data_IF_769817508190
#
_entry.id   IF_769817508190
#
_cell.length_a   1.000
_cell.length_b   1.000
_cell.length_c   1.000
_cell.angle_alpha   90.00
_cell.angle_beta   90.00
_cell.angle_gamma   90.00
#
_symmetry.space_group_name_H-M   'P 1'
#
loop_
_entity.id
_entity.type
_entity.pdbx_description
1 polymer ?
#
# COMPACT_ATOMS: atom_id res chain seq x y z
N UNK A 1 -22.82 -28.59 20.81
CA UNK A 1 -21.95 -28.62 19.35
C UNK A 1 -22.24 -27.13 18.89
N UNK A 2 -21.71 -26.27 18.86
CA UNK A 2 -21.09 -24.68 18.51
C UNK A 2 -20.51 -24.54 17.65
N UNK A 3 -20.84 -23.88 16.63
CA UNK A 3 -19.46 -23.59 15.58
C UNK A 3 -19.16 -22.64 16.02
N UNK A 4 -17.99 -22.54 15.63
CA UNK A 4 -16.91 -21.51 15.72
C UNK A 4 -17.07 -20.44 14.60
N UNK A 5 -17.07 -19.49 14.24
CA UNK A 5 -16.35 -19.04 13.26
C UNK A 5 -15.01 -18.38 12.88
N UNK A 6 -14.49 -18.73 11.80
CA UNK A 6 -13.30 -18.17 11.79
C UNK A 6 -13.65 -16.75 10.81
N UNK A 7 -12.60 -15.84 11.67
CA UNK A 7 -12.14 -14.33 11.45
C UNK A 7 -11.36 -14.24 10.31
N UNK A 8 -11.15 -13.77 9.45
CA UNK A 8 -10.47 -12.98 8.40
C UNK A 8 -8.96 -13.27 8.55
N UNK A 9 -7.81 -13.97 8.24
CA UNK A 9 -6.47 -13.76 8.42
C UNK A 9 -6.08 -12.91 7.52
N UNK A 10 -6.14 -12.39 6.69
CA UNK A 10 -5.20 -11.43 5.43
C UNK A 10 -4.96 -9.95 6.58
N UNK A 11 -6.43 -9.71 7.16
CA UNK A 11 -6.24 -8.52 8.16
C UNK A 11 -5.43 -8.66 9.71
N UNK A 12 -5.10 -10.36 10.07
CA UNK A 12 -4.58 -10.93 10.96
C UNK A 12 -2.95 -10.82 10.47
N UNK A 13 -2.44 -11.22 9.71
CA UNK A 13 -0.89 -10.90 9.67
C UNK A 13 -0.16 -9.30 9.71
N UNK A 14 -1.50 -8.55 9.93
CA UNK A 14 -0.83 -7.43 9.56
C UNK A 14 -1.16 -6.66 11.05
N UNK A 15 -1.72 -7.91 11.80
CA UNK A 15 -2.38 -7.29 13.41
C UNK A 15 -2.02 -7.62 14.77
N UNK A 16 -0.64 -7.28 14.46
CA UNK A 16 -0.34 -7.05 16.48
C UNK A 16 -1.42 -6.22 16.89
N UNK A 17 -2.18 -6.90 18.01
CA UNK A 17 -3.32 -6.29 18.72
C UNK A 17 -3.06 -5.05 19.32
N UNK A 18 -3.59 -3.64 18.51
CA UNK A 18 -3.53 -2.22 18.92
C UNK A 18 -4.31 -1.93 20.19
N UNK A 19 -3.74 -1.49 21.27
CA UNK A 19 -5.26 -0.97 22.35
C UNK A 19 -6.00 -0.14 21.47
N UNK A 20 -7.23 0.11 21.82
CA UNK A 20 -8.08 1.08 21.73
C UNK A 20 -7.73 2.26 22.22
N UNK A 21 -7.29 3.37 21.58
CA UNK A 21 -7.14 4.95 21.95
C UNK A 21 -8.80 5.14 21.72
N UNK A 22 -8.88 5.85 22.94
CA UNK A 22 -10.15 6.26 23.74
C UNK A 22 -10.97 7.20 22.28
N UNK A 23 -12.08 7.35 22.29
CA UNK A 23 -12.75 8.27 21.51
C UNK A 23 -12.62 9.61 21.65
N UNK A 24 -11.83 10.72 20.77
CA UNK A 24 -11.84 11.79 20.89
C UNK A 24 -11.01 12.85 20.25
N UNK A 25 -10.11 12.36 19.67
CA UNK A 25 -8.95 12.89 18.56
C UNK A 25 -9.45 13.44 17.30
N UNK A 26 -9.21 14.54 16.77
CA UNK A 26 -9.09 15.19 15.19
C UNK A 26 -7.64 14.33 14.82
N UNK A 27 -7.95 13.75 13.74
CA UNK A 27 -6.94 13.03 13.11
C UNK A 27 -5.11 13.86 12.67
N UNK A 28 -4.19 13.44 13.37
CA UNK A 28 -3.24 14.28 13.24
C UNK A 28 -3.03 14.22 11.53
N UNK A 29 -2.53 15.91 11.13
CA UNK A 29 -2.56 15.48 9.81
C UNK A 29 -1.32 14.72 9.67
N UNK A 30 -1.25 14.23 8.40
CA UNK A 30 -0.57 13.53 7.47
C UNK A 30 0.62 14.15 7.32
N UNK A 31 1.81 14.12 7.64
CA UNK A 31 2.83 14.79 6.66
C UNK A 31 3.02 14.13 5.46
N UNK A 32 2.67 14.98 4.50
CA UNK A 32 2.81 14.38 2.98
C UNK A 32 4.05 14.94 2.74
N UNK A 33 5.39 13.84 1.80
CA UNK A 33 6.21 14.31 1.16
C UNK A 33 5.29 14.24 -0.36
N UNK A 34 5.43 15.52 -0.73
CA UNK A 34 4.92 15.67 -2.16
C UNK A 34 6.36 15.35 -3.63
N UNK A 35 6.08 14.51 -3.84
CA UNK A 35 7.09 14.51 -5.01
C UNK A 35 5.94 15.52 -5.87
N UNK A 36 7.15 15.60 -6.64
CA UNK A 36 6.64 17.18 -8.35
C UNK A 36 5.49 16.32 -8.91
N UNK A 37 3.90 17.41 -8.91
CA UNK A 37 2.96 16.81 -9.70
C UNK A 37 1.56 16.88 -8.65
N UNK A 38 1.12 18.25 -8.14
CA UNK A 38 0.37 18.25 -7.22
C UNK A 38 -1.00 17.40 -7.71
N UNK A 39 -1.91 16.49 -6.90
CA UNK A 39 -2.87 15.72 -7.16
C UNK A 39 -3.54 16.63 -6.92
N UNK A 40 -5.07 17.06 -7.37
CA UNK A 40 -6.10 17.37 -6.96
C UNK A 40 -6.69 16.94 -5.74
N UNK A 41 -6.43 15.44 -5.15
CA UNK A 41 -7.07 14.92 -4.01
C UNK A 41 -5.76 14.71 -2.93
N UNK A 42 -6.61 14.35 -1.57
CA UNK A 42 -5.15 14.45 -0.81
C UNK A 42 -4.92 12.84 -0.73
N UNK A 43 -3.69 12.87 -0.33
CA UNK A 43 -3.63 11.25 0.10
C UNK A 43 -4.25 10.06 0.69
N UNK A 44 -5.10 10.96 2.00
CA UNK A 44 -5.81 10.45 2.51
C UNK A 44 -7.49 9.88 1.84
N UNK A 45 -8.13 10.83 0.72
CA UNK A 45 -9.01 10.79 -0.05
C UNK A 45 -8.55 9.81 -1.19
N UNK A 46 -7.68 9.68 -1.70
CA UNK A 46 -7.27 8.72 -2.46
C UNK A 46 -7.45 7.44 -2.46
N UNK A 47 -6.62 7.00 -1.00
CA UNK A 47 -6.73 5.91 -0.23
C UNK A 47 -7.70 5.54 0.12
N UNK A 48 -9.05 5.85 0.70
CA UNK A 48 -10.68 6.06 1.51
C UNK A 48 -11.13 5.43 -0.11
N UNK A 49 -11.16 6.52 -1.54
CA UNK A 49 -11.95 6.02 -2.24
C UNK A 49 -11.39 4.76 -3.08
N UNK A 50 -9.99 4.57 -2.59
CA UNK A 50 -9.38 3.31 -3.63
C UNK A 50 -10.15 1.50 -2.67
N UNK A 51 -9.96 1.63 -1.17
CA UNK A 51 -10.84 0.69 -0.53
C UNK A 51 -11.93 0.96 -1.08
N UNK A 52 -12.67 1.71 -0.78
CA UNK A 52 -14.01 1.46 -1.05
C UNK A 52 -14.61 0.73 -2.64
N UNK A 53 -13.52 1.78 -3.46
CA UNK A 53 -13.63 0.43 -5.19
C UNK A 53 -13.54 -0.72 -5.07
N UNK A 54 -12.18 -1.19 -4.02
CA UNK A 54 -12.39 -2.58 -3.83
C UNK A 54 -13.17 -3.39 -3.15
N UNK A 55 -13.23 -3.21 -1.81
CA UNK A 55 -14.05 -3.49 -0.64
C UNK A 55 -15.62 -3.30 -0.74
N UNK A 56 -16.35 -2.14 -1.14
CA UNK A 56 -17.24 -1.28 -1.01
C UNK A 56 -17.94 -1.30 0.65
N UNK A 57 -17.20 -1.47 1.39
CA UNK A 57 -16.90 -1.39 2.72
C UNK A 57 -16.37 -0.30 3.64
N UNK A 58 -17.65 0.79 3.82
CA UNK A 58 -17.13 1.99 4.64
C UNK A 58 -15.76 1.83 5.53
N UNK A 59 -16.24 0.37 6.52
CA UNK A 59 -15.51 0.17 7.80
C UNK A 59 -14.39 -0.55 7.15
N UNK A 60 -14.08 -1.43 6.66
CA UNK A 60 -12.83 -1.60 5.88
C UNK A 60 -11.73 -0.22 5.46
N UNK A 61 -12.64 0.65 4.86
CA UNK A 61 -11.74 1.99 4.52
C UNK A 61 -11.48 2.96 5.71
N UNK A 62 -12.47 3.12 6.51
CA UNK A 62 -12.01 3.75 8.17
C UNK A 62 -11.39 3.34 8.77
N UNK A 63 -11.06 1.74 8.82
CA UNK A 63 -9.85 0.90 9.50
C UNK A 63 -8.33 1.28 8.42
N UNK A 64 -8.39 0.93 7.40
CA UNK A 64 -7.52 0.96 6.61
C UNK A 64 -6.98 2.82 6.82
N UNK A 65 -7.65 3.83 6.53
CA UNK A 65 -7.33 4.51 6.99
C UNK A 65 -6.75 4.79 8.68
N UNK A 66 -6.99 4.63 9.78
CA UNK A 66 -6.82 4.55 10.86
C UNK A 66 -5.08 3.95 11.09
N UNK A 67 -5.60 2.74 10.34
CA UNK A 67 -4.36 2.14 10.54
C UNK A 67 -2.85 2.54 9.94
N UNK A 68 -2.95 3.39 8.35
CA UNK A 68 -1.84 4.12 7.97
C UNK A 68 -1.38 4.91 8.70
N UNK A 69 -2.62 5.77 9.09
CA UNK A 69 -2.15 6.89 9.89
C UNK A 69 -1.49 6.70 11.12
N UNK A 70 -1.70 5.45 12.07
CA UNK A 70 -0.91 5.01 13.22
C UNK A 70 0.48 4.65 12.56
N UNK A 71 0.32 4.24 11.63
CA UNK A 71 2.07 3.78 11.22
C UNK A 71 2.87 5.03 11.04
N UNK A 72 2.38 6.61 10.02
CA UNK A 72 3.18 6.93 9.80
C UNK A 72 3.58 8.05 11.02
N UNK A 73 2.31 8.46 12.11
CA UNK A 73 2.81 8.41 13.49
C UNK A 73 3.71 8.35 13.96
N UNK A 74 4.12 6.93 13.86
CA UNK A 74 4.97 5.97 14.77
C UNK A 74 6.07 6.01 13.89
N UNK A 75 6.46 6.64 12.64
CA UNK A 75 7.55 6.36 11.53
C UNK A 75 8.02 5.55 11.30
N UNK A 76 7.15 4.44 10.89
CA UNK A 76 7.09 3.07 10.46
C UNK A 76 6.52 3.30 9.07
N UNK A 77 5.90 4.18 8.28
CA UNK A 77 5.69 4.25 7.43
C UNK A 77 5.63 5.58 6.86
N UNK A 78 5.73 5.52 5.16
CA UNK A 78 5.44 7.55 4.62
C UNK A 78 4.23 6.91 3.77
N UNK A 79 3.46 7.80 3.59
CA UNK A 79 2.74 8.01 2.18
C UNK A 79 3.10 9.71 1.62
N UNK A 80 3.39 9.02 0.29
CA UNK A 80 4.27 9.51 -1.27
C UNK A 80 3.44 9.71 -1.72
N UNK A 81 3.10 11.12 -2.79
CA UNK A 81 2.11 11.36 -3.40
C UNK A 81 2.53 11.32 -4.82
N UNK A 82 2.23 10.96 -5.72
CA UNK A 82 2.18 11.30 -7.46
C UNK A 82 1.16 11.48 -8.24
N UNK A 83 0.74 12.94 -8.51
CA UNK A 83 -0.60 12.99 -9.25
C UNK A 83 -1.92 12.40 -8.38
N UNK A 84 -2.77 11.80 -8.67
CA UNK A 84 -3.82 10.77 -7.64
C UNK A 84 -3.34 9.32 -7.65
N UNK A 85 -1.85 8.52 -7.49
CA UNK A 85 -1.45 7.67 -6.99
C UNK A 85 -0.75 7.97 -5.53
N UNK A 86 -0.89 7.50 -4.71
CA UNK A 86 -0.05 7.14 -3.06
C UNK A 86 0.36 6.06 -3.11
N UNK A 87 1.62 5.68 -2.71
CA UNK A 87 2.60 4.75 -2.17
C UNK A 87 2.23 5.14 -0.71
N UNK A 88 1.84 3.76 -0.73
CA UNK A 88 2.18 3.69 1.12
C UNK A 88 3.75 2.62 1.62
N UNK A 89 4.78 3.55 2.04
CA UNK A 89 5.87 2.86 1.99
C UNK A 89 6.18 2.49 3.55
N UNK A 90 6.70 1.48 3.62
CA UNK A 90 7.49 0.44 5.27
C UNK A 90 8.43 0.63 4.85
N UNK A 91 9.25 0.85 5.84
CA UNK A 91 10.71 0.09 6.06
C UNK A 91 10.61 -1.26 6.84
N UNK A 92 11.39 -2.25 5.83
CA UNK A 92 11.19 -3.76 6.51
C UNK A 92 12.37 -3.98 6.89
N UNK A 93 13.46 -3.37 6.81
CA UNK A 93 15.10 -3.79 7.08
C UNK A 93 16.18 -2.66 6.70
N UNK A 94 17.37 -2.90 6.47
CA UNK A 94 18.23 -2.11 6.17
C UNK A 94 17.72 -1.94 4.61
N UNK A 95 17.71 -0.82 4.08
CA UNK A 95 17.58 -0.65 2.59
C UNK A 95 16.62 -1.27 1.83
N UNK A 96 15.66 -1.70 2.79
CA UNK A 96 14.52 -2.28 2.13
C UNK A 96 13.40 -1.55 2.03
N UNK A 97 12.59 -1.54 1.42
CA UNK A 97 10.82 -0.85 1.65
C UNK A 97 10.19 -1.60 0.48
N UNK A 98 8.99 -1.53 1.66
CA UNK A 98 7.76 -2.43 1.53
C UNK A 98 6.31 -1.33 0.56
N UNK A 99 6.15 -1.79 -0.48
CA UNK A 99 5.10 -0.17 -1.12
C UNK A 99 4.10 -1.00 -1.40
N UNK A 100 2.87 -0.60 -1.08
CA UNK A 100 1.69 -0.39 -1.45
C UNK A 100 0.70 0.26 -2.55
N UNK A 101 -0.07 0.00 -3.25
CA UNK A 101 0.01 1.37 -4.40
C UNK A 101 -1.48 1.73 -3.91
N UNK A 102 -2.08 2.85 -3.93
CA UNK A 102 -3.64 3.13 -4.05
C UNK A 102 -3.77 4.11 -4.91
N UNK A 103 -4.41 3.89 -6.21
CA UNK A 103 -4.43 4.64 -7.15
C UNK A 103 -6.24 4.36 -7.96
N UNK A 104 -6.14 5.99 -8.44
CA UNK A 104 -7.67 6.27 -9.53
C UNK A 104 -6.85 6.59 -10.57
N UNK A 105 -5.96 6.55 -11.20
CA UNK A 105 -5.22 7.03 -12.27
C UNK A 105 -5.60 5.34 -13.27
N UNK A 106 -5.28 5.39 -14.71
CA UNK A 106 -5.19 4.73 -15.65
C UNK A 106 -3.73 3.78 -15.79
N UNK A 107 -4.23 2.54 -16.39
CA UNK A 107 -2.77 1.82 -16.23
C UNK A 107 -1.17 2.41 -16.86
N UNK A 108 -1.86 3.12 -17.84
CA UNK A 108 -0.28 3.97 -18.46
C UNK A 108 -0.07 4.97 -17.85
N UNK A 109 -0.93 5.57 -17.04
CA UNK A 109 -0.47 6.73 -16.25
C UNK A 109 0.22 6.28 -14.72
N UNK A 110 -0.13 5.24 -14.44
CA UNK A 110 0.95 3.95 -13.52
C UNK A 110 1.80 3.79 -13.62
N UNK A 111 2.41 3.55 -14.86
CA UNK A 111 3.48 3.07 -15.03
C UNK A 111 3.98 4.88 -14.58
N UNK A 112 4.01 5.69 -15.04
CA UNK A 112 4.74 7.01 -14.89
C UNK A 112 4.75 6.77 -13.31
N UNK A 113 4.05 6.69 -12.78
CA UNK A 113 3.92 6.96 -11.27
C UNK A 113 4.87 6.16 -10.44
N UNK A 114 4.99 4.98 -10.71
CA UNK A 114 5.97 3.87 -10.58
C UNK A 114 7.25 4.34 -10.97
N UNK A 115 7.79 4.71 -12.11
CA UNK A 115 8.77 5.19 -12.83
C UNK A 115 9.22 6.27 -10.73
N UNK A 116 8.20 7.62 -11.27
CA UNK A 116 8.91 8.59 -9.84
C UNK A 116 8.96 7.92 -8.87
N UNK A 117 8.42 6.45 -7.98
CA UNK A 117 8.14 5.75 -6.79
C UNK A 117 9.84 5.89 -6.49
N UNK A 118 10.10 4.52 -7.92
CA UNK A 118 11.17 4.04 -7.82
C UNK A 118 12.91 5.20 -7.65
N UNK A 119 12.26 6.07 -8.43
CA UNK A 119 13.50 7.28 -8.37
C UNK A 119 13.49 8.17 -7.09
N UNK A 120 12.08 7.91 -6.23
CA UNK A 120 12.21 8.42 -4.81
C UNK A 120 12.76 7.37 -4.06
N UNK A 121 12.72 6.02 -4.10
CA UNK A 121 13.37 4.99 -3.32
C UNK A 121 14.98 5.12 -3.59
N UNK A 122 15.34 5.81 -4.83
CA UNK A 122 16.50 5.91 -5.20
C UNK A 122 16.95 7.17 -4.32
N UNK A 123 16.68 7.98 -4.46
CA UNK A 123 17.21 9.23 -3.91
C UNK A 123 16.76 9.09 -2.22
N UNK A 124 16.64 8.12 -1.46
CA UNK A 124 16.15 7.64 0.30
C UNK A 124 17.52 6.93 -0.26
N UNK A 125 18.46 6.72 -0.71
CA UNK A 125 19.01 5.14 -0.45
C UNK A 125 18.50 3.68 -0.23
N UNK A 126 17.38 3.84 -0.90
CA UNK A 126 16.72 2.13 -0.52
C UNK A 126 17.70 1.88 -1.83
N UNK A 127 17.71 0.17 -1.56
CA UNK A 127 18.54 -1.41 -2.25
C UNK A 127 17.38 -1.97 -2.90
N UNK A 128 16.37 -2.16 -2.00
CA UNK A 128 15.22 -2.98 -2.66
C UNK A 128 14.12 -2.12 -2.83
N UNK A 129 13.23 -2.46 -3.51
CA UNK A 129 11.67 -2.25 -2.97
C UNK A 129 10.42 -3.48 -2.82
N UNK A 130 9.88 -3.75 -2.12
CA UNK A 130 9.14 -5.03 -2.49
C UNK A 130 8.13 -4.49 -2.46
N UNK A 131 6.83 -5.04 -2.88
CA UNK A 131 5.08 -5.10 -3.43
C UNK A 131 4.58 -6.40 -3.28
N UNK A 132 3.41 -6.89 -2.72
CA UNK A 132 2.97 -7.92 -2.83
C UNK A 132 1.20 -7.41 -3.62
N UNK A 133 1.23 -8.49 -4.85
CA UNK A 133 0.09 -7.60 -5.33
C UNK A 133 -0.73 -9.12 -5.64
N UNK A 134 -2.03 -8.89 -5.66
CA UNK A 134 -3.19 -9.79 -6.18
C UNK A 134 -3.97 -9.77 -7.83
N UNK A 135 -3.53 -8.58 -8.29
CA UNK A 135 -4.02 -8.16 -9.63
C UNK A 135 -3.22 -8.77 -10.51
N UNK A 136 -3.34 -9.79 -11.56
CA UNK A 136 -2.10 -10.07 -12.42
C UNK A 136 -2.55 -9.16 -13.80
N UNK A 137 -3.33 -8.31 -13.64
CA UNK A 137 -3.31 -7.62 -14.83
C UNK A 137 -2.02 -6.09 -14.65
N UNK A 138 -1.96 -6.16 -13.39
CA UNK A 138 -0.87 -5.30 -12.49
C UNK A 138 -0.06 -5.69 -13.19
N UNK A 139 0.47 -6.92 -12.77
CA UNK A 139 1.72 -8.00 -13.00
C UNK A 139 2.12 -7.40 -14.25
N UNK A 140 1.17 -7.85 -15.27
CA UNK A 140 1.06 -7.73 -16.77
C UNK A 140 1.82 -6.13 -17.05
N UNK A 141 0.82 -5.42 -16.54
CA UNK A 141 1.35 -4.03 -16.71
C UNK A 141 2.93 -3.55 -16.21
N UNK A 142 3.39 -3.95 -15.68
CA UNK A 142 4.51 -3.69 -14.63
C UNK A 142 5.54 -4.58 -15.65
N UNK A 143 5.21 -5.51 -16.42
CA UNK A 143 5.83 -5.88 -17.30
C UNK A 143 6.55 -5.27 -18.46
N UNK A 144 5.70 -4.61 -18.82
CA UNK A 144 5.76 -3.59 -19.93
C UNK A 144 6.48 -2.18 -19.68
N UNK A 145 6.50 -2.05 -18.19
CA UNK A 145 7.32 -0.78 -17.54
C UNK A 145 8.80 -0.43 -17.94
N UNK A 146 9.10 -1.49 -18.28
CA UNK A 146 10.99 -1.46 -18.60
C UNK A 146 11.57 -1.68 -17.30
N UNK A 147 11.30 -1.14 -15.97
CA UNK A 147 11.53 -1.43 -14.82
C UNK A 147 11.92 -2.86 -14.92
N UNK A 148 13.21 -3.51 -14.12
CA UNK A 148 13.53 -4.41 -14.03
C UNK A 148 13.04 -4.70 -12.43
N UNK A 149 12.29 -5.85 -12.58
CA UNK A 149 11.83 -6.72 -11.14
C UNK A 149 11.68 -8.46 -11.63
N UNK A 150 11.64 -8.40 -10.01
CA UNK A 150 11.37 -10.12 -10.02
C UNK A 150 10.20 -10.28 -9.96
N UNK A 151 9.26 -11.22 -10.42
CA UNK A 151 8.61 -11.50 -9.42
C UNK A 151 8.08 -13.23 -9.14
N UNK A 152 7.76 -13.84 -8.07
CA UNK A 152 7.24 -14.65 -7.13
C UNK A 152 6.15 -15.00 -6.95
N UNK A 153 5.83 -15.97 -7.91
CA UNK A 153 4.06 -16.87 -7.25
C UNK A 153 4.06 -16.77 -5.61
N UNK A 154 3.02 -16.72 -5.02
CA UNK A 154 2.54 -17.03 -3.58
C UNK A 154 1.20 -16.94 -3.35
N UNK A 155 1.07 -16.96 -2.63
CA UNK A 155 -0.49 -16.90 -1.93
C UNK A 155 -1.13 -16.48 -0.37
N UNK A 156 -1.95 -15.62 -0.52
CA UNK A 156 -2.14 -14.82 0.83
C UNK A 156 -3.67 -15.51 0.95
N UNK A 157 -4.06 -15.05 2.42
CA UNK A 157 -5.09 -15.43 2.76
C UNK A 157 -6.06 -13.87 2.41
N UNK A 158 -7.27 -13.99 1.91
CA UNK A 158 -7.89 -13.38 2.31
C UNK A 158 -9.14 -12.64 3.23
N UNK A 159 -8.73 -14.01 4.40
CA UNK A 159 -9.88 -14.35 5.24
C UNK A 159 -10.79 -15.09 5.40
N UNK A 160 -10.68 -15.59 3.98
CA UNK A 160 -11.24 -16.91 3.92
C UNK A 160 -10.68 -17.72 3.19
N UNK A 161 -10.26 -17.40 2.42
CA UNK A 161 -9.17 -18.69 1.21
C UNK A 161 -8.16 -18.06 1.34
N UNK A 162 -7.01 -18.96 1.18
CA UNK A 162 -5.98 -18.62 -0.08
C UNK A 162 -6.69 -17.91 -1.50
N UNK A 163 -5.45 -16.94 -1.71
CA UNK A 163 -5.67 -16.46 -3.67
C UNK A 163 -4.79 -16.29 -3.65
N UNK A 164 -4.46 -16.42 -4.76
CA UNK A 164 -3.06 -16.24 -5.91
C UNK A 164 -2.84 -15.15 -5.34
N UNK A 165 -1.05 -14.61 -4.72
CA UNK A 165 -0.43 -13.41 -4.98
C UNK A 165 0.69 -13.68 -6.06
N UNK A 166 1.17 -12.05 -5.88
CA UNK A 166 2.78 -12.24 -6.25
C UNK A 166 3.66 -11.61 -5.77
N UNK A 167 4.45 -11.74 -5.06
CA UNK A 167 5.13 -11.13 -4.94
C UNK A 167 6.54 -10.53 -5.50
N UNK A 168 6.31 -9.35 -5.69
CA UNK A 168 7.59 -7.94 -6.58
C UNK A 168 8.55 -7.80 -5.62
N UNK A 169 9.45 -8.08 -6.35
CA UNK A 169 11.07 -7.26 -5.64
C UNK A 169 11.81 -6.68 -6.76
N UNK A 170 11.96 -5.52 -6.44
CA UNK A 170 12.65 -4.53 -7.21
C UNK A 170 14.00 -4.29 -6.65
N UNK A 171 15.41 -4.45 -7.41
CA UNK A 171 17.00 -3.70 -7.54
C UNK A 171 16.71 -2.27 -7.80
N UNK A 172 17.14 -1.34 -6.51
CA UNK A 172 16.75 0.01 -7.09
C UNK A 172 18.67 0.55 -7.00
N UNK A 173 18.87 0.72 -8.61
CA UNK A 173 20.17 0.82 -8.76
C UNK A 173 20.63 2.26 -9.17
#
# INVERSE_FOLDING_TARGET
>A
MSPTSPLAPAAQSMLGQPQQPSTGDVMPAMKQESGEGGGKKKPSQIVYDYVMSVSGDPKAADYMMRFIAGQVQQKIGRLIQFGNTVFWAQQKGPGTVDVHIFTEERPQVLIKRIKQAYNWAKSKGFKTITSTLTDMDTVRLLKTSGIPFNITQTSISDGRQMVPAYQMTMEVK
#
